data_IF_419740157373
#
_entry.id   IF_419740157373
#
_cell.length_a   1.000
_cell.length_b   1.000
_cell.length_c   1.000
_cell.angle_alpha   90.00
_cell.angle_beta   90.00
_cell.angle_gamma   90.00
#
_symmetry.space_group_name_H-M   'P 1'
#
loop_
_entity.id
_entity.type
_entity.pdbx_description
1 polymer ?
#
# COMPACT_ATOMS: atom_id res chain seq x y z
N UNK A 1 -6.48 -20.51 0.18
CA UNK A 1 -5.70 -20.01 -0.28
C UNK A 1 -5.14 -19.06 -0.03
N UNK A 2 -3.76 -18.50 0.28
CA UNK A 2 -3.43 -17.33 0.62
C UNK A 2 -3.02 -16.24 -0.54
N UNK A 3 -3.54 -15.13 -0.68
CA UNK A 3 -2.29 -14.07 -1.96
C UNK A 3 -1.16 -13.43 -0.88
N UNK A 4 -0.16 -13.18 -1.96
CA UNK A 4 1.20 -12.68 -1.04
C UNK A 4 1.81 -11.38 -2.09
N UNK A 5 2.73 -11.12 -1.82
CA UNK A 5 3.55 -10.48 -2.60
C UNK A 5 4.99 -10.23 -2.72
N UNK A 6 5.10 -10.72 -3.73
CA UNK A 6 7.10 -10.57 -4.30
C UNK A 6 7.76 -9.87 -3.64
N UNK A 7 8.84 -10.50 -2.76
CA UNK A 7 9.82 -9.22 -1.67
C UNK A 7 11.00 -8.51 -2.46
N UNK A 8 11.57 -9.76 -3.41
CA UNK A 8 12.73 -9.65 -4.21
C UNK A 8 12.46 -9.25 -5.75
N UNK A 9 13.87 -8.73 -5.96
CA UNK A 9 13.47 -8.19 -7.65
C UNK A 9 13.17 -9.24 -8.58
N UNK A 10 13.69 -10.25 -8.32
CA UNK A 10 13.15 -11.45 -9.10
C UNK A 10 12.80 -12.25 -7.65
N UNK A 11 11.31 -12.81 -7.88
CA UNK A 11 11.00 -14.25 -6.96
C UNK A 11 10.66 -15.24 -8.10
N UNK A 12 11.49 -16.35 -7.66
CA UNK A 12 11.26 -17.27 -8.06
C UNK A 12 10.32 -18.14 -8.12
N UNK A 13 9.45 -19.40 -9.30
CA UNK A 13 8.90 -20.57 -8.48
C UNK A 13 9.54 -21.33 -8.98
N UNK A 14 9.98 -22.50 -8.08
CA UNK A 14 10.74 -23.75 -8.47
C UNK A 14 9.81 -25.08 -8.60
N UNK A 15 10.22 -25.80 -9.48
CA UNK A 15 9.87 -26.97 -9.86
C UNK A 15 9.96 -28.23 -8.52
N UNK A 16 10.76 -28.18 -7.42
CA UNK A 16 10.58 -28.55 -6.54
C UNK A 16 10.30 -27.43 -5.08
N UNK A 17 11.02 -28.26 -4.40
CA UNK A 17 11.08 -27.46 -3.11
C UNK A 17 12.49 -27.46 -2.77
N UNK A 18 13.18 -26.74 -3.42
CA UNK A 18 14.87 -26.47 -3.66
C UNK A 18 14.89 -25.26 -3.82
N UNK A 19 15.39 -24.60 -3.80
CA UNK A 19 16.13 -23.30 -4.59
C UNK A 19 17.14 -23.45 -5.51
N UNK A 20 17.95 -24.44 -5.41
CA UNK A 20 18.83 -25.13 -6.32
C UNK A 20 17.85 -25.78 -7.52
N UNK A 21 16.30 -26.05 -7.38
CA UNK A 21 16.07 -26.98 -8.52
C UNK A 21 15.51 -25.90 -9.78
N UNK A 22 15.12 -26.55 -10.48
CA UNK A 22 14.88 -25.66 -12.29
C UNK A 22 13.64 -24.27 -11.26
N UNK A 23 13.75 -23.55 -11.95
CA UNK A 23 12.93 -22.22 -12.27
C UNK A 23 11.79 -22.33 -13.20
N UNK A 24 10.29 -22.53 -12.81
CA UNK A 24 9.74 -22.89 -13.86
C UNK A 24 9.06 -21.35 -14.06
N UNK A 25 9.30 -20.47 -13.38
CA UNK A 25 8.26 -19.18 -13.28
C UNK A 25 9.19 -17.84 -12.53
N UNK A 26 9.04 -17.00 -12.94
CA UNK A 26 9.92 -15.74 -11.76
C UNK A 26 8.93 -14.68 -11.94
N UNK A 27 8.65 -13.98 -11.16
CA UNK A 27 7.66 -12.61 -10.53
C UNK A 27 8.96 -11.58 -10.92
N UNK A 28 8.33 -10.43 -10.81
CA UNK A 28 9.15 -9.09 -10.13
C UNK A 28 8.61 -8.33 -9.08
N UNK A 29 9.39 -7.81 -7.89
CA UNK A 29 8.97 -6.83 -7.00
C UNK A 29 7.57 -6.78 -7.04
N UNK A 30 6.72 -6.71 -6.12
CA UNK A 30 5.73 -6.68 -5.33
C UNK A 30 4.49 -6.86 -6.35
N UNK A 31 5.13 -8.32 -7.47
CA UNK A 31 4.00 -9.00 -8.04
C UNK A 31 2.74 -9.41 -7.30
N UNK A 32 1.58 -9.39 -7.56
CA UNK A 32 0.41 -10.78 -6.74
C UNK A 32 0.42 -11.93 -6.58
N UNK A 33 0.72 -13.21 -5.93
CA UNK A 33 1.13 -14.31 -5.83
C UNK A 33 0.22 -14.93 -5.28
N UNK A 34 -0.40 -15.97 -5.93
CA UNK A 34 -1.70 -17.15 -5.06
C UNK A 34 -0.79 -18.23 -5.00
N UNK A 35 -0.59 -19.13 -3.41
CA UNK A 35 -0.40 -19.75 -3.20
C UNK A 35 -1.02 -20.43 -1.91
N UNK A 36 -0.62 -21.47 -1.48
CA UNK A 36 -1.06 -22.32 -0.40
C UNK A 36 -0.03 -22.86 0.95
N UNK A 37 -0.24 -22.87 2.11
CA UNK A 37 0.48 -23.37 3.14
C UNK A 37 1.29 -24.87 2.58
N UNK A 38 2.39 -24.95 2.32
CA UNK A 38 2.71 -26.33 1.63
C UNK A 38 3.70 -27.17 3.57
N UNK A 39 4.44 -26.91 4.25
CA UNK A 39 5.32 -26.65 5.23
C UNK A 39 6.24 -25.25 5.86
N UNK A 40 6.29 -26.07 6.79
CA UNK A 40 7.39 -24.57 7.91
C UNK A 40 8.35 -23.42 6.50
N UNK A 41 8.89 -24.13 5.43
CA UNK A 41 9.67 -23.09 4.65
C UNK A 41 9.15 -23.03 3.32
N UNK A 42 8.52 -23.81 2.88
CA UNK A 42 7.33 -23.55 1.35
C UNK A 42 5.92 -23.37 1.45
N UNK A 43 5.98 -23.06 0.36
CA UNK A 43 4.49 -22.28 -0.36
C UNK A 43 4.14 -23.74 -1.43
N UNK A 44 3.19 -23.58 -1.54
CA UNK A 44 2.75 -24.61 -3.36
C UNK A 44 1.96 -23.58 -4.01
N UNK A 45 2.89 -23.41 -5.00
CA UNK A 45 2.07 -22.07 -5.87
C UNK A 45 0.93 -22.67 -6.89
N UNK A 46 0.13 -21.69 -7.16
CA UNK A 46 -0.39 -22.34 -8.57
C UNK A 46 0.11 -21.28 -9.63
N UNK A 47 1.09 -21.56 -10.93
CA UNK A 47 1.48 -20.60 -11.70
C UNK A 47 0.68 -21.31 -13.35
N UNK A 48 0.46 -20.33 -14.43
CA UNK A 48 0.38 -20.41 -15.84
C UNK A 48 1.61 -20.61 -16.65
N UNK A 49 1.93 -21.63 -17.23
CA UNK A 49 3.19 -21.61 -18.09
C UNK A 49 2.57 -22.03 -19.58
N UNK A 50 2.91 -21.31 -20.60
CA UNK A 50 2.01 -21.58 -21.69
C UNK A 50 0.83 -21.80 -21.88
N UNK A 51 -0.23 -21.19 -20.68
CA UNK A 51 -1.53 -21.38 -20.43
C UNK A 51 -2.53 -22.59 -20.17
N UNK A 52 -0.68 -23.45 -19.59
CA UNK A 52 -1.20 -24.53 -18.65
C UNK A 52 -1.23 -24.17 -16.85
N UNK A 53 -2.20 -25.03 -16.06
CA UNK A 53 -1.89 -24.34 -14.87
C UNK A 53 -0.61 -25.40 -14.27
N UNK A 54 0.21 -25.12 -13.65
CA UNK A 54 1.32 -25.98 -13.29
C UNK A 54 1.43 -25.82 -11.84
N UNK A 55 1.85 -26.65 -10.84
CA UNK A 55 2.34 -26.19 -9.49
C UNK A 55 3.61 -26.45 -9.31
N UNK A 56 4.34 -25.50 -8.74
CA UNK A 56 5.47 -24.39 -8.25
C UNK A 56 5.73 -24.84 -6.49
N UNK A 57 6.89 -23.96 -6.36
CA UNK A 57 6.89 -24.04 -4.47
C UNK A 57 7.86 -22.60 -4.71
N UNK A 58 7.47 -22.15 -3.50
CA UNK A 58 7.86 -20.74 -3.47
C UNK A 58 8.52 -20.73 -1.73
N UNK A 59 9.66 -20.17 -1.70
CA UNK A 59 10.11 -20.21 -0.45
C UNK A 59 9.50 -18.92 0.59
N UNK A 60 9.37 -18.93 1.69
CA UNK A 60 8.35 -18.28 2.21
C UNK A 60 9.29 -17.07 2.53
N UNK A 61 10.30 -16.74 2.44
CA UNK A 61 11.00 -15.81 2.82
C UNK A 61 10.98 -14.83 1.50
N UNK A 62 10.69 -15.12 0.40
CA UNK A 62 11.00 -14.40 -1.05
C UNK A 62 9.64 -13.58 -1.08
N UNK A 63 8.20 -14.18 0.44
CA UNK A 63 7.09 -13.28 -0.24
C UNK A 63 6.99 -12.80 1.35
N UNK A 64 5.87 -11.77 0.92
CA UNK A 64 4.85 -11.72 2.20
C UNK A 64 3.45 -12.02 2.09
N UNK A 65 2.67 -12.69 2.48
CA UNK A 65 0.93 -12.79 3.04
C UNK A 65 0.77 -11.58 3.00
N UNK A 66 -0.72 -11.33 2.11
CA UNK A 66 -1.87 -10.06 2.95
C UNK A 66 -2.50 -10.30 3.25
N UNK A 67 -2.96 -9.47 4.11
CA UNK A 67 -3.98 -9.38 5.50
C UNK A 67 -4.98 -9.73 4.43
N UNK A 68 -5.78 -10.95 5.16
CA UNK A 68 -7.16 -11.57 5.35
C UNK A 68 -8.22 -10.58 5.41
N UNK A 69 -8.18 -10.47 6.50
CA UNK A 69 -9.12 -9.10 7.13
C UNK A 69 -8.97 -7.66 6.98
N UNK A 70 -8.87 -7.13 5.62
CA UNK A 70 -8.52 -6.29 5.10
C UNK A 70 -9.25 -4.52 6.02
N UNK A 71 -9.17 -3.73 6.36
CA UNK A 71 -9.63 -2.73 7.00
C UNK A 71 -9.77 -1.69 6.12
N UNK A 72 -11.01 -0.60 6.00
CA UNK A 72 -10.97 -0.06 5.09
C UNK A 72 -10.24 1.36 5.90
N UNK A 73 -9.64 2.49 5.36
CA UNK A 73 -8.94 3.31 6.17
C UNK A 73 -9.14 4.91 5.20
N UNK A 74 -8.98 5.92 5.74
CA UNK A 74 -9.28 7.29 5.13
C UNK A 74 -7.85 7.47 5.84
N UNK A 75 -7.40 8.50 4.59
CA UNK A 75 -5.95 9.77 4.90
C UNK A 75 -5.44 10.51 4.25
N UNK A 76 -4.25 11.42 4.13
CA UNK A 76 -4.36 12.28 3.25
C UNK A 76 -2.96 11.68 2.46
N UNK A 77 -2.71 12.12 1.60
CA UNK A 77 -1.52 12.22 1.07
C UNK A 77 -0.21 13.52 1.68
N UNK A 78 0.95 12.58 2.36
CA UNK A 78 1.66 12.80 3.49
C UNK A 78 2.82 13.75 2.06
N UNK A 79 2.99 13.63 0.74
CA UNK A 79 4.07 13.73 0.15
C UNK A 79 3.53 14.43 -0.93
N UNK A 80 4.10 15.14 -1.80
CA UNK A 80 3.91 15.63 -3.04
C UNK A 80 4.85 15.74 -4.00
N UNK A 81 4.60 14.06 -5.14
CA UNK A 81 3.40 13.65 -5.23
C UNK A 81 2.94 12.67 -4.08
N UNK A 82 2.31 12.01 -3.93
CA UNK A 82 1.51 10.76 -3.27
C UNK A 82 1.31 9.96 -4.40
N UNK A 83 1.74 9.06 -4.68
CA UNK A 83 1.83 7.22 -6.02
C UNK A 83 1.08 6.66 -5.20
N UNK A 84 -0.02 6.04 -6.35
CA UNK A 84 -1.06 4.98 -6.45
C UNK A 84 0.05 3.94 -7.27
N UNK A 85 0.53 2.37 -7.52
CA UNK A 85 1.50 2.01 -8.29
C UNK A 85 0.79 1.01 -8.51
N UNK A 86 1.35 -0.03 -10.03
CA UNK A 86 1.10 -0.70 -10.39
C UNK A 86 0.43 -1.79 -9.77
N UNK A 87 1.75 -2.42 -9.07
CA UNK A 87 2.16 -3.35 -8.47
C UNK A 87 2.90 -2.23 -6.51
N UNK A 88 3.08 -3.66 -5.76
CA UNK A 88 3.24 -3.50 -4.13
C UNK A 88 4.80 -3.26 -4.42
N UNK A 89 5.76 -1.75 -5.23
CA UNK A 89 6.49 -1.77 -5.35
C UNK A 89 6.89 0.08 -5.92
N UNK A 90 7.54 1.00 -5.43
CA UNK A 90 7.80 1.81 -5.51
C UNK A 90 8.25 2.41 -7.05
N UNK A 91 9.05 1.22 -7.63
CA UNK A 91 9.93 1.00 -9.11
C UNK A 91 8.67 0.07 -10.20
N UNK A 92 7.64 0.04 -9.56
CA UNK A 92 6.93 -0.19 -10.47
C UNK A 92 5.79 0.56 -11.01
N UNK A 93 4.94 0.58 -12.52
CA UNK A 93 4.06 1.70 -12.62
C UNK A 93 3.64 2.63 -11.90
N UNK A 94 3.64 4.16 -11.96
CA UNK A 94 2.55 4.62 -11.59
C UNK A 94 1.22 4.96 -12.21
N UNK A 95 0.26 4.23 -11.63
CA UNK A 95 -1.23 4.49 -11.88
C UNK A 95 -1.75 5.58 -12.07
N UNK A 96 -1.76 6.30 -10.80
CA UNK A 96 -2.13 7.47 -10.33
C UNK A 96 -1.40 8.57 -9.59
N UNK A 97 -1.32 9.92 -9.41
CA UNK A 97 -0.77 11.17 -8.34
C UNK A 97 -1.92 11.63 -7.64
N UNK A 98 -1.67 12.22 -6.40
CA UNK A 98 -2.64 12.42 -5.44
C UNK A 98 -1.48 13.93 -4.81
N UNK A 99 -1.81 15.15 -4.97
CA UNK A 99 -0.79 15.82 -4.20
C UNK A 99 -1.21 15.87 -2.92
N UNK A 100 0.25 16.51 -1.75
CA UNK A 100 -0.24 16.82 -0.57
C UNK A 100 -1.77 16.98 -0.42
N UNK A 101 -1.74 16.42 1.09
CA UNK A 101 -3.10 16.93 1.54
C UNK A 101 -4.60 16.44 0.91
N UNK A 102 -4.75 15.74 -0.08
CA UNK A 102 -5.39 14.84 -0.86
C UNK A 102 -6.21 13.44 0.03
N UNK A 103 -7.41 13.72 0.08
CA UNK A 103 -7.82 12.44 0.69
C UNK A 103 -8.30 11.10 -0.07
N UNK A 104 -7.91 10.49 0.59
CA UNK A 104 -7.21 8.90 -0.14
C UNK A 104 -7.83 8.11 1.12
N UNK A 105 -8.88 6.91 -0.05
CA UNK A 105 -9.15 6.03 0.57
C UNK A 105 -8.77 4.57 0.27
N UNK A 106 -8.53 3.71 1.17
CA UNK A 106 -7.86 2.50 0.85
C UNK A 106 -7.64 1.49 1.65
N UNK A 107 -7.44 0.03 2.00
CA UNK A 107 -7.36 -1.11 2.30
C UNK A 107 -6.22 -1.54 3.17
N UNK A 108 -6.04 -1.68 4.29
CA UNK A 108 -4.68 -2.43 4.64
C UNK A 108 -4.33 -3.66 3.98
N UNK A 109 -3.06 -3.85 4.03
CA UNK A 109 -3.01 -4.92 2.57
C UNK A 109 -1.51 -5.53 3.26
N UNK A 110 -0.29 -5.11 2.87
CA UNK A 110 0.59 -5.94 3.90
C UNK A 110 1.51 -4.60 4.96
N UNK A 111 2.44 -5.29 5.34
CA UNK A 111 3.15 -4.28 6.42
C UNK A 111 3.22 -2.99 5.67
N UNK A 112 3.82 -2.88 4.79
CA UNK A 112 4.49 -1.33 4.22
C UNK A 112 3.64 -1.31 2.94
N UNK A 113 2.38 -1.65 2.59
CA UNK A 113 1.66 -1.43 1.34
C UNK A 113 -0.32 -1.31 1.86
N UNK A 114 -0.68 -0.68 1.33
CA UNK A 114 -2.04 -0.26 1.07
C UNK A 114 -2.90 -0.69 -0.04
N UNK A 115 -3.42 -1.23 -0.52
CA UNK A 115 -4.53 -1.42 -1.60
C UNK A 115 -5.41 -0.46 -1.81
N UNK A 116 -5.44 0.20 -2.70
CA UNK A 116 -6.30 1.40 -3.23
C UNK A 116 -6.87 1.05 -4.72
N UNK A 117 -8.36 1.42 -4.92
CA UNK A 117 -9.00 1.53 -6.11
C UNK A 117 -8.88 3.20 -6.60
N UNK A 118 -8.47 2.93 -8.49
CA UNK A 118 -7.87 4.08 -8.75
C UNK A 118 -8.92 4.01 -10.03
N UNK A 119 -9.47 4.83 -10.48
CA UNK A 119 -10.40 4.62 -12.28
C UNK A 119 -9.36 5.78 -13.20
N UNK A 120 -8.83 4.79 -13.94
CA UNK A 120 -7.82 4.75 -15.60
C UNK A 120 -8.98 4.52 -16.70
N UNK A 121 -9.22 5.54 -17.54
CA UNK A 121 -10.18 5.27 -18.42
C UNK A 121 -11.56 4.70 -17.81
N UNK A 122 -11.97 5.49 -17.15
CA UNK A 122 -13.35 4.99 -16.36
C UNK A 122 -13.66 3.78 -16.07
N UNK A 123 -12.15 2.96 -15.62
CA UNK A 123 -11.99 1.75 -14.85
C UNK A 123 -11.67 1.55 -13.65
N UNK A 124 -12.46 0.91 -13.30
CA UNK A 124 -11.52 1.14 -11.81
C UNK A 124 -10.34 -0.44 -11.95
N UNK A 125 -9.34 0.30 -10.97
CA UNK A 125 -8.45 -0.42 -11.17
C UNK A 125 -7.45 -0.97 -9.90
N UNK A 126 -7.50 -1.68 -9.41
CA UNK A 126 -6.46 -1.74 -8.26
C UNK A 126 -4.98 -1.34 -8.33
N UNK A 127 -4.81 -0.45 -7.34
CA UNK A 127 -3.17 -0.04 -7.25
C UNK A 127 -2.62 -0.31 -5.55
N UNK A 128 -1.36 0.07 -5.05
CA UNK A 128 -0.88 -0.08 -4.46
C UNK A 128 -0.07 1.69 -3.80
N UNK A 129 -0.65 1.84 -2.60
CA UNK A 129 0.19 3.09 -1.74
C UNK A 129 1.19 2.51 -0.71
N UNK A 130 2.67 2.96 -0.93
CA UNK A 130 3.33 3.04 -0.13
C UNK A 130 2.80 3.87 1.03
N UNK A 131 2.72 3.02 2.74
CA UNK A 131 2.31 3.64 4.01
C UNK A 131 2.89 5.32 4.17
N UNK A 132 4.73 5.01 4.12
CA UNK A 132 4.94 6.50 3.92
C UNK A 132 4.55 7.63 3.61
N UNK A 133 3.72 7.35 2.31
CA UNK A 133 3.39 7.97 1.32
C UNK A 133 1.68 8.97 2.11
N UNK A 134 1.42 8.13 2.93
CA UNK A 134 -0.38 8.53 3.47
C UNK A 134 0.18 8.83 5.14
N UNK A 135 -0.91 9.59 5.42
CA UNK A 135 -1.13 9.55 6.58
C UNK A 135 -2.59 9.51 7.25
N UNK A 136 -2.99 8.15 8.28
CA UNK A 136 -4.15 7.56 8.33
C UNK A 136 -4.59 8.81 9.54
N UNK A 137 -5.85 8.94 8.92
CA UNK A 137 -7.09 9.80 10.15
C UNK A 137 -7.17 9.31 11.29
N UNK A 138 -6.72 8.09 11.70
CA UNK A 138 -6.80 7.37 13.15
C UNK A 138 -5.28 7.82 13.49
N UNK A 139 -4.02 8.34 13.35
CA UNK A 139 -2.55 8.44 14.20
C UNK A 139 -2.73 8.96 15.10
N UNK A 140 -2.00 8.79 16.11
CA UNK A 140 -2.34 9.63 17.15
C UNK A 140 -1.52 10.62 17.11
N UNK A 141 -2.38 11.73 17.37
CA UNK A 141 -2.72 12.63 17.81
C UNK A 141 -2.03 13.79 18.58
N UNK A 142 -0.87 14.59 18.74
CA UNK A 142 -0.41 15.04 19.83
C UNK A 142 -1.10 16.93 19.66
N UNK A 143 -1.59 17.02 20.98
CA UNK A 143 -2.19 18.31 20.91
C UNK A 143 -0.55 19.26 21.35
N UNK A 144 -0.87 20.67 20.05
CA UNK A 144 0.18 21.56 20.56
C UNK A 144 -0.68 22.86 20.93
N UNK A 145 0.21 23.78 21.72
CA UNK A 145 -0.39 24.82 21.95
C UNK A 145 0.48 26.21 20.93
N UNK A 146 0.00 27.12 20.07
CA UNK A 146 0.64 28.00 19.57
C UNK A 146 -0.37 29.08 19.63
N UNK A 147 0.59 30.51 18.84
CA UNK A 147 -0.16 31.73 18.45
C UNK A 147 0.04 32.01 17.04
N UNK A 148 -0.93 32.18 16.48
CA UNK A 148 -1.03 32.26 15.02
C UNK A 148 0.12 33.75 15.07
N UNK A 149 1.13 33.99 14.18
CA UNK A 149 1.91 34.67 13.85
C UNK A 149 0.99 36.06 12.82
N UNK A 150 0.00 34.69 11.86
CA UNK A 150 -0.57 36.04 11.01
C UNK A 150 -1.72 36.39 11.41
N UNK A 151 -2.33 37.34 10.58
CA UNK A 151 -3.97 38.07 11.30
C UNK A 151 -4.99 36.95 11.15
N UNK A 152 -4.80 36.42 9.79
CA UNK A 152 -5.59 35.08 9.40
C UNK A 152 -4.92 33.47 9.35
N UNK A 153 -5.72 32.89 10.44
CA UNK A 153 -5.17 31.34 10.69
C UNK A 153 -6.41 30.86 10.02
N UNK A 154 -6.52 30.00 9.13
CA UNK A 154 -7.29 28.76 8.96
C UNK A 154 -6.77 27.72 10.12
N UNK A 155 -8.20 27.09 10.87
CA UNK A 155 -8.20 26.03 11.47
C UNK A 155 -9.59 24.67 10.38
N UNK A 156 -8.71 23.74 9.81
CA UNK A 156 -9.63 22.25 9.72
C UNK A 156 -9.88 21.64 10.21
N UNK A 157 -11.51 21.27 10.11
CA UNK A 157 -12.12 20.09 10.48
C UNK A 157 -11.19 18.86 10.33
N UNK A 158 -10.53 18.70 9.61
CA UNK A 158 -9.97 17.28 8.99
C UNK A 158 -8.65 17.47 8.65
N UNK A 159 -7.77 16.40 8.92
CA UNK A 159 -6.19 16.54 8.29
C UNK A 159 -5.76 17.44 6.53
N UNK A 160 -6.72 17.40 5.29
CA UNK A 160 -7.12 18.03 5.00
C UNK A 160 -7.15 19.62 4.81
N UNK A 161 -5.99 20.72 3.82
CA UNK A 161 -6.11 21.44 3.61
C UNK A 161 -8.04 21.92 2.91
N UNK A 162 -8.11 21.06 2.29
CA UNK A 162 -9.38 21.16 1.43
C UNK A 162 -10.60 21.10 2.25
N UNK A 163 -10.54 20.29 3.94
CA UNK A 163 -11.68 20.80 4.25
C UNK A 163 -12.18 22.19 4.92
N UNK A 164 -13.97 21.69 5.25
CA UNK A 164 -13.85 23.00 5.79
C UNK A 164 -13.19 23.98 6.79
N UNK A 165 -13.29 25.31 6.26
CA UNK A 165 -12.53 25.55 8.01
C UNK A 165 -13.52 25.85 8.86
N UNK A 166 -13.00 25.29 9.85
CA UNK A 166 -13.76 26.05 11.47
C UNK A 166 -13.91 27.50 11.79
N UNK A 167 -12.72 27.94 11.65
CA UNK A 167 -12.90 29.46 12.34
C UNK A 167 -11.51 30.62 11.50
N UNK A 168 -11.76 31.44 11.50
CA UNK A 168 -10.11 32.46 11.76
C UNK A 168 -9.83 32.92 13.52
N UNK A 169 -8.89 32.22 14.02
CA UNK A 169 -8.77 32.94 15.20
C UNK A 169 -7.43 33.21 15.26
N UNK A 170 -7.09 34.13 16.51
CA UNK A 170 -5.45 34.26 16.68
C UNK A 170 -5.01 33.51 17.95
N UNK A 171 -5.51 32.12 18.06
CA UNK A 171 -5.19 31.60 19.22
C UNK A 171 -5.57 30.01 18.73
N UNK A 172 -4.65 29.35 18.79
CA UNK A 172 -5.70 27.91 18.61
C UNK A 172 -4.59 26.33 18.53
N UNK A 173 -5.20 25.66 19.15
CA UNK A 173 -4.71 23.82 19.28
C UNK A 173 -4.31 23.16 17.87
N UNK A 174 -2.75 22.69 17.81
CA UNK A 174 -2.89 21.97 16.77
C UNK A 174 -2.93 20.64 17.07
N UNK A 175 -3.75 20.12 16.46
CA UNK A 175 -3.16 18.72 16.73
C UNK A 175 -2.08 17.95 15.08
N UNK A 176 -1.43 17.52 15.36
CA UNK A 176 0.10 17.32 14.84
C UNK A 176 0.18 15.92 15.03
N UNK A 177 0.11 14.99 13.84
CA UNK A 177 0.41 13.75 13.97
C UNK A 177 2.10 13.26 14.40
N UNK A 178 2.52 12.19 15.28
CA UNK A 178 4.10 11.83 15.04
C UNK A 178 4.15 10.97 14.45
#
# INVERSE_FOLDING_TARGET
MVTGVALKDTTSIYASQSTTSEVIKSYSKGAILLYKTLNADWYEALVYINGKATTGYIHKTDVENTQDDQVLLKGIGKKEPTHVYAKASKHSKTLKSYNEGDVLYYKSFTSNWYEAFVYLNKKATTGYIHKDSVLNDDAKQKSLTGSALNATTYVYQDLSKNAKSLKVIRKFILLVPH
#
